data_IF_666307737268
#
_entry.id   IF_666307737268
#
_cell.length_a   1.000
_cell.length_b   1.000
_cell.length_c   1.000
_cell.angle_alpha   90.00
_cell.angle_beta   90.00
_cell.angle_gamma   90.00
#
_symmetry.space_group_name_H-M   'P 1'
#
loop_
_entity.id
_entity.type
_entity.pdbx_description
1 polymer ?
#
# COMPACT_ATOMS: atom_id res chain seq x y z
N UNK A 1 -1.35 -16.24 -8.47
CA UNK A 1 -1.75 -14.71 -8.95
C UNK A 1 -1.27 -13.29 -8.44
N UNK A 2 -1.49 -12.95 -9.70
CA UNK A 2 -1.12 -11.57 -9.65
C UNK A 2 -2.40 -10.36 -9.17
N UNK A 3 -2.12 -9.26 -8.22
CA UNK A 3 -3.02 -8.42 -7.63
C UNK A 3 -3.08 -6.91 -7.98
N UNK A 4 -4.32 -5.97 -8.26
CA UNK A 4 -3.87 -5.04 -8.34
C UNK A 4 -4.60 -4.21 -6.50
N UNK A 5 -3.79 -3.84 -5.66
CA UNK A 5 -3.82 -2.92 -4.60
C UNK A 5 -4.38 -1.55 -4.97
N UNK A 6 -5.69 -1.14 -4.39
CA UNK A 6 -5.76 0.47 -4.11
C UNK A 6 -5.36 0.77 -2.68
N UNK A 7 -4.95 2.53 -2.47
CA UNK A 7 -4.33 2.87 -1.09
C UNK A 7 -4.99 2.40 -0.26
N UNK A 8 -6.17 2.26 -0.30
CA UNK A 8 -7.25 1.62 0.42
C UNK A 8 -6.22 0.26 1.63
N UNK A 9 -6.57 -0.36 0.51
CA UNK A 9 -5.73 -2.00 0.92
C UNK A 9 -4.44 -2.11 1.17
N UNK A 10 -3.42 -1.15 0.37
CA UNK A 10 -2.29 -0.93 1.57
C UNK A 10 -2.18 -0.72 2.69
N UNK A 11 -2.95 0.60 3.00
CA UNK A 11 -3.56 1.33 4.15
C UNK A 11 -3.86 0.01 4.98
N UNK A 12 -4.82 -0.15 5.08
CA UNK A 12 -5.49 -1.91 5.38
C UNK A 12 -4.15 -2.29 5.88
N UNK A 13 -3.10 -2.94 5.09
CA UNK A 13 -2.08 -3.79 5.48
C UNK A 13 -0.60 -2.94 6.48
N UNK A 14 -0.95 -2.17 6.10
CA UNK A 14 -0.05 -1.05 6.88
C UNK A 14 0.02 -0.64 8.17
N UNK A 15 -1.46 -0.64 8.57
CA UNK A 15 -2.23 -0.45 9.94
C UNK A 15 -2.17 -1.79 10.51
N UNK A 16 -1.79 -3.23 9.87
CA UNK A 16 -2.03 -4.40 11.17
C UNK A 16 -3.31 -4.93 10.07
N UNK A 17 -4.30 -4.30 9.40
CA UNK A 17 -5.69 -5.12 8.72
C UNK A 17 -5.31 -6.41 8.09
N UNK A 18 -6.22 -7.14 8.04
CA UNK A 18 -6.75 -8.34 7.08
C UNK A 18 -6.03 -8.44 5.85
N UNK A 19 -5.99 -6.98 5.35
CA UNK A 19 -5.32 -6.86 3.88
C UNK A 19 -3.76 -7.90 3.74
N UNK A 20 -3.05 -7.51 4.97
CA UNK A 20 -1.72 -7.90 5.03
C UNK A 20 -2.22 -9.49 5.00
N UNK A 21 -2.43 -10.37 5.51
CA UNK A 21 -3.09 -11.55 5.16
C UNK A 21 -3.12 -11.84 3.53
N UNK A 22 -3.65 -11.10 2.38
CA UNK A 22 -3.69 -11.88 1.30
C UNK A 22 -2.78 -11.21 0.34
N UNK A 23 -1.89 -10.10 0.67
CA UNK A 23 -0.78 -9.44 0.06
C UNK A 23 0.45 -10.36 -0.14
N UNK A 24 0.17 -11.45 1.48
CA UNK A 24 1.43 -11.73 2.03
C UNK A 24 1.21 -13.18 1.34
N UNK A 25 -0.15 -13.87 1.14
CA UNK A 25 -0.30 -15.42 0.46
C UNK A 25 0.79 -15.55 -0.42
N UNK A 26 1.09 -16.92 -0.39
CA UNK A 26 2.22 -17.66 -1.14
C UNK A 26 2.00 -17.42 -2.59
N UNK A 27 0.30 -18.00 -2.93
CA UNK A 27 -0.13 -17.81 -4.34
C UNK A 27 0.20 -16.44 -4.66
N UNK A 28 0.19 -15.23 -4.15
CA UNK A 28 0.22 -13.90 -4.72
C UNK A 28 1.75 -13.80 -4.95
N UNK A 29 1.89 -13.67 -6.44
CA UNK A 29 3.62 -13.34 -7.22
C UNK A 29 3.44 -12.27 -6.90
N UNK A 30 2.92 -11.61 -7.27
CA UNK A 30 2.64 -9.86 -7.33
C UNK A 30 1.77 -9.00 -7.28
N UNK A 31 2.08 -8.11 -6.32
CA UNK A 31 0.73 -6.80 -6.25
C UNK A 31 1.21 -5.76 -6.85
N UNK A 32 0.36 -5.13 -7.66
CA UNK A 32 0.93 -3.75 -8.17
C UNK A 32 0.03 -2.60 -7.40
N UNK A 33 0.25 -1.78 -7.95
CA UNK A 33 -0.37 -0.08 -7.50
C UNK A 33 0.02 1.26 -8.35
N UNK A 34 -0.93 1.97 -8.59
CA UNK A 34 -0.64 2.91 -9.26
C UNK A 34 0.30 3.56 -8.74
N UNK A 35 0.96 4.73 -9.12
CA UNK A 35 1.57 5.52 -8.41
C UNK A 35 0.80 6.67 -7.69
N UNK A 36 -0.21 7.13 -8.39
CA UNK A 36 -1.32 7.99 -7.41
C UNK A 36 -1.56 6.98 -6.34
N UNK A 37 -2.18 5.75 -6.56
CA UNK A 37 -2.38 5.74 -5.30
C UNK A 37 -1.59 5.52 -4.23
N UNK A 38 -0.46 4.72 -4.89
CA UNK A 38 0.71 4.87 -3.45
C UNK A 38 1.02 5.80 -2.91
N UNK A 39 1.01 7.34 -3.81
CA UNK A 39 1.02 9.04 -3.45
C UNK A 39 -0.23 8.99 -2.24
N UNK A 40 -1.52 8.74 -2.68
CA UNK A 40 -2.42 8.63 -1.65
C UNK A 40 -2.06 8.05 -0.07
N UNK A 41 -1.35 6.84 -0.46
CA UNK A 41 -0.95 6.05 0.66
C UNK A 41 -0.25 7.34 1.76
N UNK A 42 0.42 7.80 1.45
CA UNK A 42 1.75 8.34 2.18
C UNK A 42 1.10 9.94 2.62
N UNK A 43 -0.25 10.26 1.51
CA UNK A 43 -0.78 11.81 2.13
C UNK A 43 -1.27 10.84 3.47
N UNK A 44 -2.05 9.70 3.58
CA UNK A 44 -3.11 9.37 4.28
C UNK A 44 -2.14 8.79 5.62
N UNK A 45 -1.31 8.48 5.74
CA UNK A 45 -0.34 7.95 6.72
C UNK A 45 -0.16 8.52 7.91
N UNK A 46 -0.06 9.99 7.36
CA UNK A 46 -0.19 10.85 9.23
C UNK A 46 -1.33 10.79 9.56
N UNK A 47 -2.11 10.96 9.17
CA UNK A 47 -3.36 11.47 9.81
C UNK A 47 -4.04 10.25 10.27
N UNK A 48 -3.68 8.91 9.96
CA UNK A 48 -4.15 8.01 10.17
C UNK A 48 -3.39 7.36 11.90
N UNK A 49 -2.20 7.69 11.17
CA UNK A 49 -1.35 7.57 12.95
C UNK A 49 -1.46 8.32 13.79
N UNK A 50 -2.06 9.26 13.28
CA UNK A 50 -2.76 10.40 14.68
C UNK A 50 -4.15 9.63 15.32
N UNK A 51 -5.13 9.19 14.54
CA UNK A 51 -5.72 8.71 14.52
C UNK A 51 -6.03 7.49 15.08
N UNK A 52 -5.39 6.54 14.60
CA UNK A 52 -4.71 5.39 15.47
C UNK A 52 -3.99 4.93 16.46
N UNK A 53 -3.24 6.25 16.83
CA UNK A 53 -2.09 6.41 18.30
C UNK A 53 -1.11 5.33 17.60
N UNK A 54 -0.84 5.43 16.54
CA UNK A 54 -0.29 4.76 16.30
C UNK A 54 1.50 5.40 15.75
N UNK A 55 2.96 5.01 15.73
CA UNK A 55 3.79 5.59 15.83
C UNK A 55 3.94 5.65 14.14
N UNK A 56 4.24 6.98 13.53
CA UNK A 56 4.12 7.27 12.02
C UNK A 56 5.29 6.27 11.04
N UNK A 57 6.85 6.63 12.38
CA UNK A 57 8.05 6.02 11.64
C UNK A 57 8.05 4.36 11.16
N UNK A 58 7.19 3.97 12.29
CA UNK A 58 6.49 2.68 12.18
C UNK A 58 5.64 1.99 10.85
N UNK A 59 4.67 2.80 10.72
CA UNK A 59 4.05 2.83 9.51
C UNK A 59 4.49 3.18 8.08
N UNK A 60 5.31 4.04 7.71
CA UNK A 60 6.55 4.52 6.87
C UNK A 60 7.50 2.68 6.60
N UNK A 61 7.91 2.22 7.92
CA UNK A 61 8.84 1.66 7.94
C UNK A 61 8.02 0.17 7.35
N UNK A 62 6.76 -0.07 8.01
CA UNK A 62 5.58 -1.44 7.33
C UNK A 62 5.32 -0.84 5.86
N UNK A 63 5.15 0.36 5.98
CA UNK A 63 4.85 0.40 4.12
C UNK A 63 5.95 0.39 3.00
N UNK A 64 7.53 0.13 3.76
CA UNK A 64 8.01 -0.24 3.10
C UNK A 64 8.12 -1.57 2.54
N UNK A 65 8.04 -2.41 3.93
CA UNK A 65 8.26 -3.56 3.91
C UNK A 65 6.91 -4.69 2.81
N UNK A 66 5.89 -3.34 2.16
CA UNK A 66 4.64 -3.96 1.47
C UNK A 66 5.11 -4.61 0.34
N UNK A 67 5.15 -5.73 -0.16
CA UNK A 67 5.48 -6.38 -1.61
C UNK A 67 4.84 -6.09 -2.63
N UNK A 68 4.81 -4.40 -2.95
CA UNK A 68 4.26 -3.67 -3.99
C UNK A 68 4.89 -3.58 -4.94
N UNK A 69 4.69 -3.74 -6.60
CA UNK A 69 5.35 -2.94 -7.45
C UNK A 69 4.56 -1.94 -7.71
N UNK A 70 5.45 -0.50 -7.96
CA UNK A 70 4.62 0.79 -8.16
C UNK A 70 4.62 0.77 -9.46
N UNK A 71 3.44 1.06 -10.11
CA UNK A 71 3.29 1.29 -11.76
C UNK A 71 2.90 2.45 -12.28
N UNK A 72 4.05 3.25 -12.80
CA UNK A 72 3.75 4.60 -13.54
C UNK A 72 2.58 4.64 -14.39
N UNK A 73 2.02 5.51 -14.96
CA UNK A 73 0.86 5.80 -15.74
C UNK A 73 1.76 6.09 -17.09
N UNK A 74 1.58 5.09 -18.37
CA UNK A 74 2.20 5.10 -19.11
C UNK A 74 1.67 5.96 -19.99
N UNK A 75 2.29 7.45 -19.93
CA UNK A 75 1.65 8.28 -21.15
C UNK A 75 1.50 8.12 -22.49
N UNK A 76 0.00 7.55 -22.71
CA UNK A 76 -0.44 7.08 -23.86
C UNK A 76 -0.68 8.96 -24.25
N UNK A 77 0.43 9.44 -24.94
CA UNK A 77 -0.32 11.10 -25.52
C UNK A 77 -0.96 10.43 -26.60
N UNK A 78 -2.34 11.10 -26.63
CA UNK A 78 -3.31 10.69 -27.81
C UNK A 78 -2.70 12.12 -28.63
#
# INVERSE_FOLDING_TARGET
MQLVADANVLLSAVIGGRAALVLRHEEVKQVFTPAAAYDEVFEYLAPLAKKKRLRLDTLLLTLAAVPVTVVERCGLTR
#
